data_IF_853111195651
#
_entry.id   IF_853111195651
#
_cell.length_a   1.000
_cell.length_b   1.000
_cell.length_c   1.000
_cell.angle_alpha   90.00
_cell.angle_beta   90.00
_cell.angle_gamma   90.00
#
_symmetry.space_group_name_H-M   'P 1'
#
loop_
_entity.id
_entity.type
_entity.pdbx_description
1 polymer ?
#
# COMPACT_ATOMS: atom_id res chain seq x y z
N UNK A 1 16.04 -16.08 -9.64
CA UNK A 1 16.90 -16.41 -11.08
C UNK A 1 17.46 -15.07 -10.73
N UNK A 2 18.80 -14.27 -10.01
CA UNK A 2 18.86 -12.98 -9.38
C UNK A 2 19.00 -12.15 -11.02
N UNK A 3 19.24 -12.38 -11.70
CA UNK A 3 19.47 -11.74 -13.70
C UNK A 3 18.19 -10.95 -13.53
N UNK A 4 17.46 -12.01 -13.38
CA UNK A 4 15.52 -11.78 -13.93
C UNK A 4 15.16 -10.44 -12.42
N UNK A 5 15.23 -10.75 -11.44
CA UNK A 5 15.12 -10.18 -10.35
C UNK A 5 15.64 -9.06 -10.49
N UNK A 6 17.23 -8.59 -10.53
CA UNK A 6 17.49 -7.69 -10.81
C UNK A 6 17.20 -6.62 -12.36
N UNK A 7 16.83 -7.25 -13.22
CA UNK A 7 16.29 -6.78 -14.31
C UNK A 7 14.73 -6.01 -14.10
N UNK A 8 14.03 -7.00 -13.32
CA UNK A 8 12.39 -6.38 -13.36
C UNK A 8 12.77 -5.28 -12.33
N UNK A 9 13.54 -5.43 -11.25
CA UNK A 9 13.79 -3.89 -10.53
C UNK A 9 14.33 -2.80 -11.08
N UNK A 10 15.49 -2.78 -11.76
CA UNK A 10 15.79 -1.70 -12.78
C UNK A 10 15.04 -1.37 -14.31
N UNK A 11 13.61 -1.76 -14.00
CA UNK A 11 13.02 -1.49 -15.37
C UNK A 11 11.59 -1.21 -14.15
N UNK A 12 11.66 -0.72 -13.02
CA UNK A 12 10.30 -0.57 -12.41
C UNK A 12 9.72 -1.13 -12.14
N UNK A 13 10.29 -2.72 -12.69
CA UNK A 13 8.61 -3.93 -12.27
C UNK A 13 8.24 -3.90 -11.36
N UNK A 14 8.83 -3.71 -10.17
CA UNK A 14 8.62 -4.12 -9.22
C UNK A 14 7.57 -2.93 -8.33
N UNK A 15 7.56 -1.92 -9.10
CA UNK A 15 6.35 -0.89 -8.54
C UNK A 15 4.97 -1.36 -9.32
N UNK A 16 5.32 -1.75 -10.33
CA UNK A 16 3.64 -2.14 -11.20
C UNK A 16 3.00 -3.52 -11.07
N UNK A 17 4.42 -4.56 -9.55
CA UNK A 17 3.45 -5.90 -9.40
C UNK A 17 2.58 -5.44 -8.54
N UNK A 18 3.05 -4.38 -7.35
CA UNK A 18 2.68 -3.83 -6.01
C UNK A 18 1.28 -2.79 -6.25
N UNK A 19 1.09 -2.52 -7.82
CA UNK A 19 -0.28 -1.67 -7.82
C UNK A 19 -1.18 -2.70 -8.12
N UNK A 20 -0.94 -4.43 -8.46
CA UNK A 20 -1.81 -5.12 -8.11
C UNK A 20 -2.13 -5.69 -6.58
N UNK A 21 -1.88 -5.07 -5.60
CA UNK A 21 -2.12 -5.62 -4.51
C UNK A 21 -2.96 -4.89 -3.62
N UNK A 22 -3.68 -3.81 -4.54
CA UNK A 22 -5.33 -3.81 -3.80
C UNK A 22 -6.12 -4.75 -4.17
N UNK A 23 -7.10 -5.02 -3.81
CA UNK A 23 -8.48 -5.61 -3.45
C UNK A 23 -9.42 -5.18 -4.96
N UNK A 24 -9.26 -6.01 -5.87
CA UNK A 24 -10.32 -6.33 -6.90
C UNK A 24 -11.07 -7.29 -6.64
N UNK A 25 -12.64 -6.71 -6.37
CA UNK A 25 -13.80 -7.51 -6.47
C UNK A 25 -14.15 -8.43 -7.59
N UNK A 26 -13.92 -8.12 -8.80
CA UNK A 26 -14.27 -8.86 -9.78
C UNK A 26 -13.19 -9.71 -10.43
N UNK A 27 -11.53 -9.93 -9.70
CA UNK A 27 -10.95 -10.58 -9.71
C UNK A 27 -10.43 -11.03 -8.60
N UNK A 28 -10.85 -12.05 -7.85
CA UNK A 28 -10.04 -12.12 -6.42
C UNK A 28 -8.64 -12.48 -6.29
N UNK A 29 -8.22 -13.53 -7.20
CA UNK A 29 -7.24 -14.07 -7.07
C UNK A 29 -6.00 -13.07 -7.69
N UNK A 30 -6.15 -11.90 -8.31
CA UNK A 30 -4.88 -11.23 -8.83
C UNK A 30 -3.74 -10.79 -7.71
N UNK A 31 -4.69 -10.46 -6.63
CA UNK A 31 -3.65 -10.18 -5.79
C UNK A 31 -3.09 -11.67 -5.00
N UNK A 32 -3.40 -12.56 -5.24
CA UNK A 32 -2.50 -13.68 -4.74
C UNK A 32 -1.12 -14.02 -6.06
N UNK A 33 -1.49 -13.80 -7.08
CA UNK A 33 -0.28 -14.11 -8.07
C UNK A 33 0.52 -12.97 -7.65
N UNK A 34 0.32 -11.60 -7.51
CA UNK A 34 1.27 -10.63 -7.09
C UNK A 34 1.88 -10.60 -5.86
N UNK A 35 1.22 -11.30 -4.96
CA UNK A 35 1.79 -11.54 -3.90
C UNK A 35 3.00 -12.76 -3.96
N UNK A 36 3.07 -14.20 -4.92
CA UNK A 36 3.68 -15.26 -5.28
C UNK A 36 5.17 -14.35 -6.20
N UNK A 37 4.29 -13.78 -7.17
CA UNK A 37 5.45 -12.53 -7.80
C UNK A 37 6.37 -12.06 -6.90
N UNK A 38 6.11 -11.23 -6.05
CA UNK A 38 6.76 -10.26 -5.66
C UNK A 38 7.83 -11.16 -4.49
N UNK A 39 6.79 -12.63 -4.13
CA UNK A 39 7.86 -13.18 -3.29
C UNK A 39 9.31 -13.99 -4.10
N UNK A 40 8.93 -14.40 -4.89
CA UNK A 40 9.83 -14.63 -6.14
C UNK A 40 10.85 -13.66 -6.15
N UNK A 41 10.29 -12.29 -6.41
CA UNK A 41 11.62 -11.36 -6.77
C UNK A 41 12.27 -10.34 -5.44
N UNK A 42 11.55 -10.81 -4.77
CA UNK A 42 12.36 -10.04 -3.23
C UNK A 42 13.51 -11.51 -3.02
N UNK A 43 12.51 -12.51 -2.62
CA UNK A 43 13.67 -13.91 -2.00
C UNK A 43 15.17 -14.03 -2.23
N UNK A 44 15.77 -13.72 -1.57
CA UNK A 44 17.08 -13.67 -1.37
C UNK A 44 18.51 -12.31 -2.21
N UNK A 45 17.62 -11.60 -2.38
CA UNK A 45 17.71 -10.17 -2.99
C UNK A 45 17.45 -8.91 -2.38
N UNK A 46 18.38 -8.57 -1.64
CA UNK A 46 18.89 -7.12 -0.94
C UNK A 46 18.45 -6.08 -1.39
N UNK A 47 18.98 -5.91 -2.32
CA UNK A 47 18.84 -4.62 -3.25
C UNK A 47 17.37 -4.56 -3.88
N UNK A 48 16.51 -5.58 -4.08
CA UNK A 48 15.12 -5.74 -4.42
C UNK A 48 14.20 -5.13 -3.19
N UNK A 49 15.03 -6.10 -1.97
CA UNK A 49 14.15 -5.32 -0.79
C UNK A 49 14.08 -4.04 -0.56
N UNK A 50 15.37 -3.54 -0.59
CA UNK A 50 15.67 -1.95 -0.51
C UNK A 50 15.06 -0.83 -1.08
N UNK A 51 14.95 -1.47 -2.21
CA UNK A 51 14.13 -0.93 -3.46
C UNK A 51 12.49 -0.45 -2.84
N UNK A 52 11.87 -1.77 -2.50
CA UNK A 52 10.55 -1.68 -2.05
C UNK A 52 10.35 -1.05 -0.92
N UNK A 53 11.47 -1.13 0.01
CA UNK A 53 11.63 -0.55 1.32
C UNK A 53 11.58 1.43 1.11
N UNK A 54 12.12 1.71 0.15
CA UNK A 54 12.22 2.87 -0.50
C UNK A 54 11.12 3.58 -1.22
N UNK A 55 10.17 2.59 -1.91
CA UNK A 55 8.64 3.16 -2.58
C UNK A 55 8.09 4.19 -1.46
N UNK A 56 8.18 3.98 -0.19
CA UNK A 56 7.01 4.65 0.44
C UNK A 56 5.88 4.05 0.98
N UNK A 57 4.79 4.71 1.90
CA UNK A 57 3.88 4.22 2.21
C UNK A 57 2.55 4.34 1.39
N UNK A 58 1.93 3.43 1.02
CA UNK A 58 0.62 3.96 0.36
C UNK A 58 -0.55 4.20 1.22
N UNK A 59 -0.57 5.25 0.22
CA UNK A 59 -1.51 6.15 1.03
C UNK A 59 -2.81 5.68 1.74
N UNK A 60 -3.78 6.35 2.77
CA UNK A 60 -4.75 5.28 3.26
C UNK A 60 -5.84 6.54 2.52
N UNK A 61 -6.45 5.25 1.38
CA UNK A 61 -7.96 5.63 0.96
C UNK A 61 -8.88 5.87 2.04
N UNK A 62 -9.31 7.17 2.01
CA UNK A 62 -10.66 7.98 2.58
C UNK A 62 -12.00 7.43 2.37
N UNK A 63 -12.78 6.25 3.02
CA UNK A 63 -13.82 5.46 2.81
C UNK A 63 -14.92 6.60 3.26
N UNK A 64 -15.52 6.84 2.16
CA UNK A 64 -17.05 8.10 2.39
C UNK A 64 -17.73 7.69 3.94
N UNK A 65 -17.71 6.87 4.00
CA UNK A 65 -18.94 6.56 5.25
C UNK A 65 -18.03 6.48 6.04
N UNK A 66 -16.71 6.66 6.74
CA UNK A 66 -15.79 6.65 7.39
C UNK A 66 -15.91 8.36 7.77
N UNK A 67 -15.85 9.26 6.85
CA UNK A 67 -16.05 10.64 6.48
C UNK A 67 -17.23 10.79 6.90
N UNK A 68 -18.64 10.24 6.78
CA UNK A 68 -19.79 11.04 7.36
C UNK A 68 -20.03 10.58 8.48
N UNK A 69 -19.31 9.55 9.49
CA UNK A 69 -18.63 9.32 10.95
C UNK A 69 -18.16 9.95 11.45
N UNK A 70 -17.57 11.13 10.66
CA UNK A 70 -16.68 12.63 11.24
C UNK A 70 -15.18 11.16 11.84
N UNK A 71 -15.04 10.31 10.98
CA UNK A 71 -13.18 10.18 11.09
C UNK A 71 -12.58 9.98 9.66
N UNK A 72 -10.99 10.43 9.98
CA UNK A 72 -10.14 10.25 8.74
C UNK A 72 -9.22 9.28 9.38
N UNK A 73 -8.86 8.41 7.97
CA UNK A 73 -8.05 7.57 8.14
C UNK A 73 -6.46 8.14 8.14
N UNK A 74 -5.79 8.29 9.34
CA UNK A 74 -3.88 8.26 8.79
C UNK A 74 -3.03 6.94 9.11
N UNK A 75 -1.99 7.27 8.07
CA UNK A 75 -1.22 5.84 8.47
C UNK A 75 -0.02 6.77 9.17
N UNK A 76 0.29 5.97 9.96
CA UNK A 76 1.84 6.05 11.01
C UNK A 76 2.53 5.89 10.21
N UNK A 77 4.25 5.91 11.22
CA UNK A 77 5.68 5.83 10.70
C UNK A 77 5.43 4.39 10.04
N UNK A 78 4.79 3.63 10.66
CA UNK A 78 4.87 2.06 10.67
C UNK A 78 3.68 1.59 9.62
N UNK A 79 3.30 2.61 8.82
CA UNK A 79 2.41 1.76 7.99
C UNK A 79 0.92 1.44 8.49
N UNK A 80 0.62 1.41 9.38
CA UNK A 80 -0.40 0.82 10.58
C UNK A 80 -1.84 1.83 10.38
N UNK A 81 -2.81 1.92 10.01
CA UNK A 81 -3.90 2.99 9.47
C UNK A 81 -4.45 2.87 10.64
N UNK A 82 -5.03 4.48 11.31
CA UNK A 82 -5.55 4.68 12.34
C UNK A 82 -6.55 5.90 12.25
N UNK A 83 -7.62 5.97 12.97
CA UNK A 83 -9.03 6.81 12.68
C UNK A 83 -8.57 7.77 13.89
N UNK A 84 -8.66 9.00 13.40
CA UNK A 84 -8.77 10.50 14.01
C UNK A 84 -10.15 11.00 13.30
N UNK A 85 -11.12 11.48 14.76
CA UNK A 85 -11.98 12.11 14.66
C UNK A 85 -12.00 13.67 14.62
N UNK A 86 -12.72 14.40 13.30
CA UNK A 86 -12.74 16.00 13.46
C UNK A 86 -13.24 16.58 14.39
N UNK A 87 -12.61 17.10 15.07
CA UNK A 87 -12.90 17.93 16.36
C UNK A 87 -12.77 19.28 15.31
N UNK A 88 -14.07 19.62 14.96
CA UNK A 88 -14.40 20.57 14.16
C UNK A 88 -15.69 20.97 14.24
N UNK A 89 -16.92 21.16 14.80
CA UNK A 89 -18.05 21.98 14.64
C UNK A 89 -18.79 22.12 16.35
N UNK A 90 -18.20 21.81 17.38
CA UNK A 90 -18.81 22.19 18.80
C UNK A 90 -18.43 23.41 19.24
N UNK A 91 -18.21 24.18 18.55
CA UNK A 91 -17.13 25.57 19.33
C UNK A 91 -18.38 26.73 18.40
N UNK A 92 -19.25 26.48 17.68
CA UNK A 92 -19.72 27.71 16.88
C UNK A 92 -21.65 27.64 17.39
N UNK A 93 -22.26 27.37 18.56
CA UNK A 93 -22.86 27.33 18.71
C UNK A 93 -22.98 28.12 20.34
N UNK A 94 -22.32 29.05 20.79
CA UNK A 94 -22.49 29.97 21.67
C UNK A 94 -23.68 31.18 20.88
#
# INVERSE_FOLDING_TARGET
>A
NPVVQDQVREQDGLALVLDHMRIDENHPFIKEYAVVALRNLLEGNDASQDYVRHMGAIEAVQDPRMASAGFHTRIDENGQPFFERDQYQHEKQQ
#
